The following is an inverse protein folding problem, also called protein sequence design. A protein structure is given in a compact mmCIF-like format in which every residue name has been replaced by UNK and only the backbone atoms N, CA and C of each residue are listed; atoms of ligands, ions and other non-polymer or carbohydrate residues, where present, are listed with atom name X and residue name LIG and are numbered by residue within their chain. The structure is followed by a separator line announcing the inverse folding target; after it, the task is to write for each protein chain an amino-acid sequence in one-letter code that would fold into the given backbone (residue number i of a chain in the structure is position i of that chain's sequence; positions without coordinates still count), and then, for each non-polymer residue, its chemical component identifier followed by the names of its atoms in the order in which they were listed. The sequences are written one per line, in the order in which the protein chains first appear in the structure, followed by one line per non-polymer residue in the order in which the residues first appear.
data_IF_000800866793
#
_entry.id   IF_000800866793
#
_cell.length_a   1.000
_cell.length_b   1.000
_cell.length_c   1.000
_cell.angle_alpha   90.00
_cell.angle_beta   90.00
_cell.angle_gamma   90.00
#
_symmetry.space_group_name_H-M   'P 1'
#
loop_
_entity.id
_entity.type
_entity.pdbx_description
1 polymer ?
#
# COMPACT_ATOMS: atom_id res chain seq x y z
N UNK A 1 -34.79 34.81 -49.67
CA UNK A 1 -33.36 34.45 -49.35
C UNK A 1 -34.64 33.36 -47.95
N UNK A 2 -35.32 32.35 -48.02
CA UNK A 2 -35.29 31.93 -47.00
C UNK A 2 -34.72 30.41 -46.47
N UNK A 3 -33.87 31.23 -45.23
CA UNK A 3 -33.58 29.53 -45.00
C UNK A 3 -35.05 28.04 -44.74
N UNK A 4 -34.41 27.38 -45.30
CA UNK A 4 -34.97 25.86 -45.02
C UNK A 4 -34.56 25.72 -43.70
N UNK A 5 -35.28 25.25 -42.51
CA UNK A 5 -34.58 24.68 -41.61
C UNK A 5 -34.82 23.17 -41.89
N UNK A 6 -33.81 22.79 -42.42
CA UNK A 6 -33.63 21.16 -42.91
C UNK A 6 -34.19 20.50 -41.15
N UNK A 7 -34.99 19.47 -41.13
CA UNK A 7 -34.89 19.00 -39.98
C UNK A 7 -33.99 18.08 -39.74
N UNK A 8 -32.90 17.58 -38.86
CA UNK A 8 -31.99 16.90 -38.53
C UNK A 8 -32.65 15.27 -38.82
N UNK A 9 -32.11 14.49 -39.77
CA UNK A 9 -32.38 13.64 -39.75
C UNK A 9 -32.07 12.19 -38.44
N UNK A 10 -32.47 11.18 -37.75
CA UNK A 10 -31.68 10.42 -36.94
C UNK A 10 -30.04 10.36 -37.06
N UNK A 11 -30.01 9.83 -38.59
CA UNK A 11 -28.57 9.61 -38.85
C UNK A 11 -27.75 10.73 -39.08
N UNK A 12 -27.95 12.29 -39.17
CA UNK A 12 -27.32 13.36 -39.07
C UNK A 12 -26.93 13.60 -37.55
N UNK A 13 -27.51 13.79 -36.91
CA UNK A 13 -27.67 13.75 -35.03
C UNK A 13 -26.32 12.46 -34.68
N UNK A 14 -26.59 11.23 -35.73
CA UNK A 14 -25.66 9.92 -34.84
C UNK A 14 -24.46 10.71 -35.86
N UNK A 15 -24.39 10.92 -37.52
CA UNK A 15 -23.33 11.79 -37.98
C UNK A 15 -22.47 12.96 -37.35
N UNK A 16 -23.16 13.47 -36.42
CA UNK A 16 -22.84 14.79 -35.84
C UNK A 16 -21.76 14.04 -34.57
N UNK A 17 -22.47 13.25 -33.79
CA UNK A 17 -22.31 12.93 -32.58
C UNK A 17 -20.82 12.13 -32.43
N UNK A 18 -20.57 11.05 -33.88
CA UNK A 18 -19.55 10.33 -34.14
C UNK A 18 -18.70 11.36 -35.26
N UNK A 19 -18.80 12.66 -35.79
CA UNK A 19 -17.84 14.06 -35.81
C UNK A 19 -17.33 14.72 -35.22
N UNK A 20 -18.02 14.67 -33.70
CA UNK A 20 -17.15 15.34 -32.67
C UNK A 20 -16.64 14.43 -31.65
N UNK A 21 -17.22 13.28 -31.27
CA UNK A 21 -16.22 12.29 -30.69
C UNK A 21 -15.29 11.57 -31.65
N UNK A 22 -15.53 11.02 -32.52
CA UNK A 22 -15.21 9.70 -33.43
C UNK A 22 -13.62 9.86 -33.72
N UNK A 23 -13.29 11.23 -33.99
CA UNK A 23 -11.66 11.43 -34.10
C UNK A 23 -10.77 11.79 -32.41
N UNK A 24 -11.96 11.77 -31.92
CA UNK A 24 -10.96 11.20 -30.14
C UNK A 24 -11.21 10.48 -29.96
N UNK A 25 -12.16 9.49 -30.07
CA UNK A 25 -12.18 8.08 -29.78
C UNK A 25 -10.94 7.14 -30.34
N UNK A 26 -11.26 7.56 -32.14
CA UNK A 26 -9.92 6.94 -32.85
C UNK A 26 -8.36 7.97 -32.28
N UNK A 27 -8.25 8.80 -31.86
CA UNK A 27 -6.79 9.65 -31.64
C UNK A 27 -6.82 8.55 -29.96
N UNK A 28 -7.52 8.41 -29.38
CA UNK A 28 -7.15 7.39 -28.06
C UNK A 28 -7.00 5.85 -28.29
N UNK A 29 -7.76 5.61 -29.28
CA UNK A 29 -7.39 4.05 -29.71
C UNK A 29 -6.31 4.02 -30.77
N UNK A 30 -5.69 5.24 -30.98
CA UNK A 30 -4.23 5.11 -31.84
C UNK A 30 -2.89 5.15 -30.87
N UNK A 31 -3.24 6.05 -29.84
CA UNK A 31 -2.32 6.46 -28.71
C UNK A 31 -2.85 4.58 -27.68
N UNK A 32 -3.29 4.27 -27.25
CA UNK A 32 -3.53 3.14 -27.22
C UNK A 32 -3.05 2.01 -27.57
N UNK A 33 -3.46 1.90 -28.96
CA UNK A 33 -2.63 0.66 -30.00
C UNK A 33 -0.98 0.89 -30.11
N UNK A 34 -0.50 2.69 -29.88
CA UNK A 34 0.60 2.53 -30.07
C UNK A 34 1.51 2.44 -28.78
N UNK A 35 1.02 2.95 -27.56
CA UNK A 35 1.20 1.75 -26.09
C UNK A 35 1.30 0.56 -26.23
N UNK A 36 0.23 -0.09 -26.69
CA UNK A 36 0.50 -1.54 -26.89
C UNK A 36 1.58 -2.12 -27.58
N UNK A 37 1.47 -1.67 -28.91
CA UNK A 37 2.84 -1.68 -30.07
C UNK A 37 4.13 -1.23 -29.64
N UNK A 38 3.99 0.18 -28.56
CA UNK A 38 5.31 0.42 -27.97
C UNK A 38 5.81 -0.40 -26.79
N UNK A 39 4.79 -1.77 -26.03
CA UNK A 39 4.95 -2.33 -25.73
C UNK A 39 4.91 -3.86 -26.72
N UNK A 40 4.77 -3.94 -27.85
CA UNK A 40 5.29 -5.07 -29.00
C UNK A 40 6.46 -5.72 -28.44
N UNK A 41 5.72 -6.93 -27.22
CA UNK A 41 6.41 -8.00 -27.23
C UNK A 41 5.69 -9.31 -27.23
N UNK A 42 6.08 -9.92 -28.62
CA UNK A 42 6.05 -11.08 -28.60
C UNK A 42 7.25 -11.45 -27.77
N UNK A 43 7.08 -11.22 -26.44
CA UNK A 43 8.35 -11.88 -25.77
C UNK A 43 8.34 -13.36 -26.44
N UNK A 44 9.85 -13.96 -26.84
CA UNK A 44 10.46 -15.16 -27.19
C UNK A 44 9.99 -16.28 -25.78
N UNK A 45 9.63 -16.70 -25.52
CA UNK A 45 9.11 -17.60 -24.20
C UNK A 45 10.59 -17.41 -23.21
N UNK A 46 11.95 -17.40 -23.75
CA UNK A 46 13.15 -17.08 -22.64
C UNK A 46 12.80 -15.65 -21.83
N UNK A 47 12.27 -14.04 -22.72
CA UNK A 47 12.47 -13.36 -21.95
C UNK A 47 10.66 -13.44 -21.05
N UNK A 48 9.75 -13.71 -22.01
CA UNK A 48 8.22 -14.49 -20.79
C UNK A 48 9.20 -14.71 -19.86
N UNK A 49 10.09 -15.83 -19.38
CA UNK A 49 10.56 -17.01 -18.45
C UNK A 49 10.80 -15.91 -17.82
N UNK A 50 11.71 -15.18 -18.30
CA UNK A 50 12.84 -13.94 -17.70
C UNK A 50 12.06 -12.88 -17.03
N UNK A 51 10.89 -12.53 -17.59
CA UNK A 51 10.22 -11.58 -17.13
C UNK A 51 9.14 -12.18 -15.66
N UNK A 52 9.06 -13.16 -16.07
CA UNK A 52 8.37 -13.93 -14.89
C UNK A 52 9.24 -13.62 -13.45
N UNK A 53 10.59 -14.33 -13.59
CA UNK A 53 11.39 -14.43 -13.15
C UNK A 53 11.46 -13.11 -11.91
N UNK A 54 11.77 -12.15 -12.75
CA UNK A 54 12.02 -10.66 -12.46
C UNK A 54 10.68 -10.75 -11.27
N UNK A 55 9.57 -10.37 -11.80
CA UNK A 55 8.17 -10.38 -11.04
C UNK A 55 8.51 -11.38 -10.05
N UNK A 56 8.51 -12.94 -9.93
CA UNK A 56 9.04 -13.51 -9.01
C UNK A 56 9.80 -12.77 -7.49
N UNK A 57 10.44 -12.83 -7.85
CA UNK A 57 11.68 -11.51 -7.09
C UNK A 57 10.88 -10.77 -6.69
N UNK A 58 10.58 -9.92 -7.32
CA UNK A 58 9.76 -8.79 -7.08
C UNK A 58 8.57 -8.87 -6.35
N UNK A 59 7.48 -9.69 -6.44
CA UNK A 59 6.62 -10.38 -5.41
C UNK A 59 7.09 -10.98 -3.93
N UNK A 60 8.51 -11.56 -3.98
CA UNK A 60 9.39 -11.95 -2.91
C UNK A 60 9.35 -10.43 -2.29
N UNK A 61 10.33 -9.83 -2.84
CA UNK A 61 10.60 -8.62 -1.77
C UNK A 61 9.51 -8.01 -1.33
N UNK A 62 8.15 -7.84 -2.21
CA UNK A 62 6.81 -7.15 -1.66
C UNK A 62 6.45 -8.11 -0.64
N UNK A 63 6.77 -9.38 -0.56
CA UNK A 63 6.09 -10.00 0.74
C UNK A 63 6.83 -9.75 1.86
N UNK A 64 8.39 -9.74 1.51
CA UNK A 64 9.16 -9.08 2.68
C UNK A 64 9.32 -8.03 3.40
N UNK A 65 9.01 -6.99 2.27
CA UNK A 65 8.47 -5.53 2.84
C UNK A 65 7.30 -5.35 3.83
N UNK A 66 6.02 -6.73 3.46
CA UNK A 66 4.82 -6.61 3.71
C UNK A 66 5.11 -6.85 5.16
N UNK A 67 5.72 -8.19 5.33
CA UNK A 67 6.21 -8.51 6.29
C UNK A 67 6.93 -7.52 7.93
N UNK A 68 7.87 -7.34 7.35
CA UNK A 68 8.51 -6.43 7.66
C UNK A 68 7.87 -5.10 8.54
N UNK A 69 6.74 -4.50 7.28
CA UNK A 69 6.17 -3.32 7.72
C UNK A 69 5.01 -3.55 8.71
N UNK A 70 4.24 -5.10 9.20
CA UNK A 70 3.63 -5.38 9.33
C UNK A 70 4.38 -5.76 11.28
N UNK A 71 5.10 -6.16 10.85
CA UNK A 71 6.24 -6.62 12.35
C UNK A 71 6.34 -5.11 13.24
N UNK A 72 6.63 -3.64 12.27
CA UNK A 72 7.70 -2.96 12.41
C UNK A 72 6.78 -1.84 13.94
N UNK A 73 5.31 -2.00 13.82
CA UNK A 73 4.73 -1.44 15.16
C UNK A 73 4.72 -2.38 16.52
N UNK A 74 4.89 -3.72 15.63
CA UNK A 74 4.99 -4.76 17.29
C UNK A 74 6.62 -4.61 17.45
N UNK A 75 7.68 -4.37 16.80
CA UNK A 75 8.97 -4.12 17.06
C UNK A 75 9.11 -2.53 18.28
N UNK A 76 8.22 -1.97 17.89
CA UNK A 76 8.31 -0.62 18.70
C UNK A 76 7.79 -0.41 19.41
N UNK A 77 6.72 -0.99 19.89
CA UNK A 77 6.37 -1.44 21.40
C UNK A 77 6.90 -2.08 21.77
N UNK A 78 8.00 -3.17 21.17
CA UNK A 78 8.41 -3.96 21.99
C UNK A 78 9.91 -3.21 22.73
N UNK A 79 10.54 -2.41 21.40
CA UNK A 79 11.54 -1.30 22.02
C UNK A 79 11.62 -0.41 23.04
N UNK A 80 10.07 -0.08 22.86
CA UNK A 80 9.25 0.87 24.16
C UNK A 80 9.30 0.81 25.87
N UNK A 81 8.72 -0.77 25.45
CA UNK A 81 8.92 -1.77 27.01
C UNK A 81 9.70 -2.05 27.26
N UNK A 82 10.89 -2.22 26.69
CA UNK A 82 12.45 -2.69 27.36
C UNK A 82 12.89 -1.23 27.59
N UNK A 83 12.94 -0.04 26.60
CA UNK A 83 13.67 1.06 27.04
C UNK A 83 13.43 1.66 28.21
N UNK A 84 12.02 2.05 28.61
CA UNK A 84 11.03 2.59 29.57
C UNK A 84 9.91 2.11 30.34
N UNK A 85 10.81 0.37 30.79
CA UNK A 85 9.73 -0.57 31.61
C UNK A 85 9.01 0.13 32.88
N UNK A 86 9.83 1.10 33.59
CA UNK A 86 8.84 2.00 34.49
C UNK A 86 7.47 2.55 34.07
N UNK A 87 8.10 3.47 33.23
CA UNK A 87 7.00 4.71 32.79
C UNK A 87 6.10 3.84 32.57
N UNK A 88 6.07 2.49 31.58
CA UNK A 88 5.11 1.60 30.79
C UNK A 88 4.22 1.03 32.02
N UNK A 89 4.57 0.26 32.78
CA UNK A 89 4.03 0.22 34.09
C UNK A 89 3.15 0.83 34.56
N UNK A 90 3.76 1.90 35.06
CA UNK A 90 2.82 3.25 35.59
C UNK A 90 1.66 3.39 34.63
N UNK A 91 2.08 3.95 33.43
CA UNK A 91 1.07 4.25 32.37
C UNK A 91 -0.34 2.49 32.22
N UNK A 92 0.23 1.39 32.27
CA UNK A 92 -0.34 0.41 32.58
C UNK A 92 -1.26 0.42 33.95
N UNK A 93 -0.82 0.85 35.42
CA UNK A 93 -1.43 0.76 36.54
C UNK A 93 -1.06 -0.41 37.01
N UNK A 94 0.13 -1.12 36.59
CA UNK A 94 0.44 -2.48 37.34
C UNK A 94 1.07 -1.99 38.40
N UNK A 95 1.42 -2.51 39.39
CA UNK A 95 2.26 -2.92 40.79
C UNK A 95 3.37 -3.55 40.45
N UNK A 96 4.54 -3.21 41.01
CA UNK A 96 5.56 -3.45 41.00
C UNK A 96 5.48 -4.89 41.27
N UNK A 97 4.95 -5.78 42.05
CA UNK A 97 5.27 -6.83 42.09
C UNK A 97 4.49 -7.65 40.72
N UNK A 98 3.48 -7.06 40.00
CA UNK A 98 2.40 -7.42 39.10
C UNK A 98 3.36 -7.46 37.75
N UNK A 99 4.38 -6.94 37.28
CA UNK A 99 4.92 -6.85 36.88
C UNK A 99 6.27 -7.31 36.49
N UNK A 100 6.92 -7.22 37.65
CA UNK A 100 8.24 -8.34 37.66
C UNK A 100 8.28 -9.48 38.72
N UNK A 101 7.27 -9.01 39.58
CA UNK A 101 7.13 -10.74 40.16
C UNK A 101 8.07 -10.25 41.64
N UNK A 102 7.55 -11.17 42.75
CA UNK A 102 7.95 -10.74 44.34
C UNK A 102 9.30 -11.43 44.28
N UNK A 103 9.56 -12.49 43.57
CA UNK A 103 11.30 -12.84 43.27
C UNK A 103 11.98 -11.84 42.83
N UNK A 104 11.50 -11.08 41.28
CA UNK A 104 12.42 -9.69 40.89
C UNK A 104 13.44 -9.29 42.18
N UNK A 105 14.67 -8.34 41.41
CA UNK A 105 15.78 -7.29 41.92
C UNK A 105 15.17 -6.38 42.05
N UNK A 106 14.93 -5.59 41.30
CA UNK A 106 13.41 -4.12 41.28
C UNK A 106 12.48 -4.19 42.65
N UNK A 107 11.78 -5.55 42.61
CA UNK A 107 10.96 -5.82 43.43
C UNK A 107 11.25 -5.33 45.03
N UNK A 108 12.55 -6.30 45.03
CA UNK A 108 13.63 -6.44 46.53
C UNK A 108 14.20 -5.29 47.14
N UNK A 109 14.39 -4.67 45.59
CA UNK A 109 14.98 -3.13 46.20
C UNK A 109 14.27 -2.30 46.59
N UNK A 110 13.07 -2.11 46.06
CA UNK A 110 11.69 -0.82 46.24
C UNK A 110 11.19 -1.58 47.52
N UNK A 111 10.81 -2.52 47.97
CA UNK A 111 10.46 -2.60 49.53
C UNK A 111 11.62 -3.18 50.72
N UNK A 112 13.27 -2.89 50.18
CA UNK A 112 13.69 -2.42 51.14
C UNK A 112 14.10 -1.20 51.20
N UNK A 113 13.59 -0.57 50.11
CA UNK A 113 14.00 1.39 50.30
C UNK A 113 12.47 1.53 51.07
N UNK A 114 11.37 1.55 51.19
CA UNK A 114 10.30 1.09 52.01
C UNK A 114 10.67 1.47 53.35
N UNK A 115 11.24 0.15 53.57
CA UNK A 115 11.97 -0.18 55.00
C UNK A 115 12.48 0.53 55.69
N UNK A 116 12.96 1.35 55.27
CA UNK A 116 14.09 2.00 55.61
C UNK A 116 14.13 3.87 55.00
N UNK A 117 12.80 4.23 55.19
CA UNK A 117 12.06 5.13 55.60
C UNK A 117 10.98 5.13 56.44
#
# INVERSE_FOLDING_TARGET
MYGEVKSLTLQDKIAKGLAIYGAGILGLAVIVNYIFKAFSINFSSSITGFGLFIFWILLNIALIAMIVFMEFPFFLEGYYKWKYPEEYREWEGKTLEEWYGKKSKMYKEHVKKSKKR
#
